data_IF_509678280194
#
_entry.id   IF_509678280194
#
_cell.length_a   1.000
_cell.length_b   1.000
_cell.length_c   1.000
_cell.angle_alpha   90.00
_cell.angle_beta   90.00
_cell.angle_gamma   90.00
#
_symmetry.space_group_name_H-M   'P 1'
#
loop_
_entity.id
_entity.type
_entity.pdbx_description
1 polymer ?
#
# COMPACT_ATOMS: atom_id res chain seq x y z
N UNK A 1 -29.23 -39.82 11.20
CA UNK A 1 -29.62 -39.22 9.68
C UNK A 1 -29.91 -37.77 9.57
N UNK A 2 -29.07 -36.61 10.35
CA UNK A 2 -29.00 -35.87 10.02
C UNK A 2 -27.76 -34.72 10.14
N UNK A 3 -26.93 -35.13 8.92
CA UNK A 3 -25.67 -34.37 8.93
C UNK A 3 -24.74 -34.28 7.64
N UNK A 4 -26.29 -34.10 6.43
CA UNK A 4 -25.45 -33.95 4.83
C UNK A 4 -26.12 -32.81 4.32
N UNK A 5 -27.09 -31.86 4.99
CA UNK A 5 -26.85 -30.91 4.05
C UNK A 5 -26.38 -29.09 4.40
N UNK A 6 -25.18 -29.76 5.02
CA UNK A 6 -24.54 -28.53 5.23
C UNK A 6 -23.29 -28.25 4.72
N UNK A 7 -22.89 -29.26 4.16
CA UNK A 7 -21.85 -29.22 3.32
C UNK A 7 -22.04 -28.68 1.80
N UNK A 8 -23.27 -28.76 1.54
CA UNK A 8 -23.45 -28.32 -0.28
C UNK A 8 -24.20 -27.10 -0.10
N UNK A 9 -24.70 -26.58 0.93
CA UNK A 9 -24.54 -24.96 0.65
C UNK A 9 -23.27 -24.17 0.55
N UNK A 10 -22.38 -24.37 1.66
CA UNK A 10 -20.93 -23.90 1.32
C UNK A 10 -20.17 -23.85 0.19
N UNK A 11 -19.82 -25.29 -0.55
CA UNK A 11 -19.40 -25.30 -1.61
C UNK A 11 -20.31 -24.36 -2.98
N UNK A 12 -21.54 -24.32 -2.99
CA UNK A 12 -22.24 -23.45 -3.63
C UNK A 12 -21.78 -21.85 -3.93
N UNK A 13 -22.04 -21.53 -2.83
CA UNK A 13 -21.54 -20.26 -2.15
C UNK A 13 -20.02 -19.91 -2.68
N UNK A 14 -19.26 -20.40 -2.37
CA UNK A 14 -17.64 -20.54 -2.79
C UNK A 14 -17.88 -20.84 -4.14
N UNK A 15 -18.51 -22.02 -4.97
CA UNK A 15 -18.61 -21.54 -6.50
C UNK A 15 -19.24 -20.63 -7.06
N UNK A 16 -19.90 -19.67 -6.42
CA UNK A 16 -20.96 -18.78 -6.72
C UNK A 16 -19.54 -17.17 -6.99
N UNK A 17 -19.14 -16.96 -5.41
CA UNK A 17 -17.93 -16.28 -4.86
C UNK A 17 -16.78 -15.75 -6.21
N UNK A 18 -15.84 -17.45 -6.40
CA UNK A 18 -15.48 -17.80 -7.65
C UNK A 18 -15.47 -17.37 -9.54
N UNK A 19 -16.93 -17.78 -9.28
CA UNK A 19 -17.96 -17.25 -10.77
C UNK A 19 -18.02 -15.67 -10.56
N UNK A 20 -18.24 -15.06 -9.63
CA UNK A 20 -18.42 -13.68 -9.88
C UNK A 20 -17.03 -12.95 -9.90
N UNK A 21 -16.22 -13.42 -9.36
CA UNK A 21 -14.89 -13.13 -9.02
C UNK A 21 -14.21 -12.68 -10.81
N UNK A 22 -14.03 -14.28 -11.46
CA UNK A 22 -14.01 -14.16 -13.01
C UNK A 22 -14.98 -13.18 -13.99
N UNK A 23 -16.00 -12.84 -13.54
CA UNK A 23 -16.63 -12.26 -15.02
C UNK A 23 -16.61 -10.33 -13.92
N UNK A 24 -15.82 -10.38 -13.15
CA UNK A 24 -15.99 -9.03 -12.57
C UNK A 24 -15.37 -8.09 -13.32
N UNK A 25 -15.38 -6.93 -13.65
CA UNK A 25 -15.15 -5.47 -14.17
C UNK A 25 -13.66 -4.96 -12.78
N UNK A 26 -12.92 -4.68 -13.75
CA UNK A 26 -12.12 -4.05 -12.55
C UNK A 26 -11.03 -3.13 -12.88
N UNK A 27 -10.01 -1.93 -12.49
CA UNK A 27 -9.95 -0.70 -12.98
C UNK A 27 -9.02 -0.84 -13.78
N UNK A 28 -9.32 -0.37 -15.06
CA UNK A 28 -8.44 -0.10 -15.89
C UNK A 28 -6.53 -0.15 -15.70
N UNK A 29 -6.21 -0.10 -14.68
CA UNK A 29 -4.56 -0.25 -14.41
C UNK A 29 -4.84 -1.57 -14.68
N UNK A 30 -5.04 -2.42 -13.58
CA UNK A 30 -5.07 -3.93 -13.40
C UNK A 30 -4.82 -4.30 -13.96
N UNK A 31 -3.75 -4.91 -14.48
CA UNK A 31 -3.19 -6.27 -15.41
C UNK A 31 -4.01 -7.54 -15.10
N UNK A 32 -5.02 -7.55 -15.84
CA UNK A 32 -5.61 -9.36 -15.88
C UNK A 32 -4.76 -10.00 -16.00
N UNK A 33 -3.51 -10.16 -16.89
CA UNK A 33 -2.41 -11.28 -16.85
C UNK A 33 -1.54 -11.35 -15.51
N UNK A 34 -1.47 -10.59 -14.88
CA UNK A 34 -0.94 -10.73 -13.62
C UNK A 34 -1.29 -10.93 -12.19
N UNK A 35 -1.52 -12.01 -12.00
CA UNK A 35 -2.36 -12.93 -11.07
C UNK A 35 -1.80 -11.87 -9.78
N UNK A 36 -1.00 -11.79 -9.33
CA UNK A 36 -0.61 -10.62 -8.28
C UNK A 36 -1.13 -9.20 -8.22
N UNK A 37 -1.51 -8.48 -9.48
CA UNK A 37 -2.25 -7.63 -9.73
C UNK A 37 -3.49 -7.62 -8.88
N UNK A 38 -3.98 -8.67 -9.74
CA UNK A 38 -5.65 -8.74 -9.50
C UNK A 38 -5.97 -9.39 -7.88
N UNK A 39 -4.88 -9.70 -7.56
CA UNK A 39 -4.87 -10.30 -6.14
C UNK A 39 -5.12 -8.88 -5.39
N UNK A 40 -4.26 -8.63 -5.22
CA UNK A 40 -4.06 -6.73 -4.81
C UNK A 40 -5.40 -5.69 -4.90
N UNK A 41 -5.68 -6.06 -6.49
CA UNK A 41 -6.47 -5.09 -6.88
C UNK A 41 -8.25 -5.65 -6.14
N UNK A 42 -8.42 -6.62 -6.01
CA UNK A 42 -9.93 -7.21 -5.70
C UNK A 42 -9.43 -7.19 -3.75
N UNK A 43 -8.45 -7.47 -2.82
CA UNK A 43 -8.32 -8.01 -2.24
C UNK A 43 -7.40 -6.71 -1.07
N UNK A 44 -6.90 -5.97 -1.37
CA UNK A 44 -5.91 -5.05 -0.93
C UNK A 44 -6.28 -3.32 -1.44
N UNK A 45 -6.19 -3.21 -2.21
CA UNK A 45 -6.04 -1.73 -2.69
C UNK A 45 -7.87 -1.29 -2.72
N UNK A 46 -7.42 -0.18 -1.77
CA UNK A 46 -9.23 1.03 -1.69
C UNK A 46 -9.72 0.24 -0.23
N UNK A 47 -8.86 -1.16 0.67
CA UNK A 47 -9.33 -1.50 1.77
C UNK A 47 -8.58 -0.77 3.34
N UNK A 48 -9.45 0.05 3.72
CA UNK A 48 -9.09 0.68 5.13
C UNK A 48 -7.83 -0.31 5.70
N UNK A 49 -6.40 0.13 5.99
CA UNK A 49 -5.63 -0.58 6.95
C UNK A 49 -5.11 0.53 7.71
N UNK A 50 -5.03 0.26 8.96
CA UNK A 50 -4.61 1.01 10.27
C UNK A 50 -3.66 0.67 10.75
N UNK A 51 -2.82 -0.52 10.68
CA UNK A 51 -1.95 -1.37 11.30
C UNK A 51 -0.39 -0.67 10.82
N UNK A 52 0.42 0.10 11.81
CA UNK A 52 2.02 0.59 11.37
C UNK A 52 2.64 0.13 10.59
N UNK A 53 2.84 -1.29 10.52
CA UNK A 53 3.51 -2.64 9.79
C UNK A 53 3.21 -2.58 8.24
N UNK A 54 1.73 -2.73 8.14
CA UNK A 54 1.41 -2.36 6.76
C UNK A 54 1.13 -1.08 6.35
N UNK A 55 0.79 0.17 7.33
CA UNK A 55 1.08 1.17 6.72
C UNK A 55 2.69 1.79 6.08
N UNK A 56 3.85 1.06 6.73
CA UNK A 56 5.08 1.46 6.43
C UNK A 56 5.55 1.04 5.34
N UNK A 57 5.14 -0.45 5.17
CA UNK A 57 5.41 -0.99 3.86
C UNK A 57 5.14 -0.64 2.92
N UNK A 58 3.76 -0.06 2.93
CA UNK A 58 3.09 0.58 1.41
C UNK A 58 3.48 1.81 1.66
N UNK A 59 4.24 2.66 2.38
CA UNK A 59 4.81 3.77 2.36
C UNK A 59 6.48 3.64 1.69
N UNK A 60 6.90 2.56 1.94
CA UNK A 60 8.40 2.47 1.25
C UNK A 60 8.23 2.04 -0.14
N UNK A 61 6.91 0.67 0.00
CA UNK A 61 6.77 0.55 -1.66
C UNK A 61 6.65 1.92 -2.63
N UNK A 62 5.44 2.60 -2.23
CA UNK A 62 4.99 3.57 -2.95
C UNK A 62 6.45 4.98 -2.92
N UNK A 63 7.14 4.92 -2.35
CA UNK A 63 8.46 5.30 -2.25
C UNK A 63 9.50 5.32 -3.39
N UNK A 64 9.26 3.79 -3.42
CA UNK A 64 10.04 3.22 -4.41
C UNK A 64 9.82 2.64 -5.88
N UNK A 65 8.25 3.58 -6.29
CA UNK A 65 7.64 3.16 -7.65
C UNK A 65 7.62 4.48 -8.10
N UNK A 66 8.02 5.66 -7.23
CA UNK A 66 8.50 6.99 -8.22
C UNK A 66 9.31 6.60 -9.26
N UNK A 67 8.80 6.80 -10.46
CA UNK A 67 9.83 6.49 -11.64
C UNK A 67 9.35 5.01 -12.22
N UNK A 68 8.97 4.22 -11.49
CA UNK A 68 9.04 2.90 -12.20
C UNK A 68 7.07 2.75 -11.88
N UNK A 69 6.97 1.24 -12.84
CA UNK A 69 4.91 0.81 -12.65
C UNK A 69 5.06 0.36 -10.94
N UNK A 70 3.73 0.15 -10.63
CA UNK A 70 3.40 -0.02 -9.98
C UNK A 70 3.58 -2.23 -9.89
N UNK A 71 3.29 -2.66 -10.97
CA UNK A 71 3.27 -3.70 -11.38
C UNK A 71 4.61 -4.34 -10.98
N UNK A 72 5.86 -3.61 -11.39
CA UNK A 72 7.24 -3.63 -11.26
C UNK A 72 7.52 -3.89 -9.43
N UNK A 73 6.94 -2.94 -8.77
CA UNK A 73 7.34 -3.12 -7.48
C UNK A 73 6.45 -3.97 -6.80
N UNK A 74 5.27 -4.41 -7.07
CA UNK A 74 4.51 -5.58 -6.89
C UNK A 74 4.73 -6.71 -6.80
N UNK A 75 5.39 -7.12 -7.74
CA UNK A 75 6.22 -8.06 -8.30
C UNK A 75 7.47 -8.62 -7.32
N UNK A 76 7.82 -7.39 -7.33
CA UNK A 76 8.98 -7.58 -6.28
C UNK A 76 8.82 -7.52 -4.77
N UNK A 77 7.52 -7.10 -4.21
CA UNK A 77 6.83 -7.27 -2.92
C UNK A 77 7.07 -8.41 -1.84
N UNK A 78 7.25 -9.12 -1.93
CA UNK A 78 7.92 -10.53 -1.63
C UNK A 78 9.61 -10.63 -1.11
N UNK A 79 9.87 -9.98 -2.32
CA UNK A 79 11.97 -9.70 -2.42
C UNK A 79 12.02 -8.46 -1.63
N UNK A 80 11.09 -7.56 -1.45
CA UNK A 80 11.70 -6.43 -0.31
C UNK A 80 11.33 -6.52 1.17
N UNK A 81 9.82 -7.29 1.28
CA UNK A 81 9.66 -8.07 2.42
C UNK A 81 10.76 -8.92 3.16
N UNK A 82 11.52 -9.74 2.25
CA UNK A 82 13.08 -10.37 3.13
C UNK A 82 13.86 -9.99 2.90
N UNK A 83 14.71 -8.71 2.03
CA UNK A 83 15.17 -7.91 2.39
C UNK A 83 15.03 -6.66 3.17
N UNK A 84 14.22 -6.58 3.73
CA UNK A 84 13.94 -5.47 4.75
C UNK A 84 13.28 -6.30 6.12
N UNK A 85 13.44 -7.06 6.57
CA UNK A 85 13.30 -7.69 7.57
C UNK A 85 11.98 -8.00 7.77
N UNK A 86 10.85 -7.79 6.72
CA UNK A 86 9.03 -7.98 6.89
C UNK A 86 8.32 -6.76 6.88
N UNK A 87 9.50 -5.72 6.82
CA UNK A 87 9.52 -4.21 7.25
C UNK A 87 9.16 -3.99 8.70
N UNK A 88 9.63 -4.53 9.30
CA UNK A 88 9.98 -4.39 11.02
C UNK A 88 10.86 -3.21 10.89
N UNK A 89 9.83 -1.69 11.50
CA UNK A 89 9.81 -0.79 11.94
C UNK A 89 11.55 -0.71 12.65
N UNK A 90 12.03 -1.35 13.49
CA UNK A 90 12.65 -1.15 14.37
C UNK A 90 13.88 -1.63 13.75
N UNK A 91 14.12 -2.39 12.99
CA UNK A 91 15.18 -3.15 12.53
C UNK A 91 15.33 -2.07 11.51
N UNK A 92 14.78 -1.79 10.70
CA UNK A 92 14.81 -0.80 9.06
C UNK A 92 15.59 0.20 9.66
N UNK A 93 14.99 1.20 11.25
CA UNK A 93 15.61 2.00 11.80
C UNK A 93 16.95 2.35 12.34
N UNK A 94 17.10 0.71 12.35
CA UNK A 94 18.99 0.48 13.02
C UNK A 94 19.64 0.00 11.74
N UNK A 95 19.60 0.13 9.77
CA UNK A 95 19.92 -0.94 9.25
C UNK A 95 21.07 0.60 8.82
N UNK A 96 22.53 -0.18 9.19
CA UNK A 96 23.69 0.47 8.86
C UNK A 96 23.91 0.86 7.54
N UNK A 97 25.45 1.29 7.14
CA UNK A 97 26.50 1.50 5.81
C UNK A 97 26.53 -0.46 5.24
N UNK A 98 26.51 -1.25 6.27
CA UNK A 98 27.03 -2.63 5.44
C UNK A 98 25.41 -3.13 5.58
N UNK A 99 24.59 -3.00 5.79
CA UNK A 99 23.20 -3.39 4.97
C UNK A 99 22.78 -2.78 4.13
N UNK A 100 22.75 -1.19 4.14
CA UNK A 100 23.04 -0.41 2.64
C UNK A 100 23.54 -0.93 1.30
N UNK A 101 24.79 -0.95 1.64
CA UNK A 101 25.64 -2.11 0.98
C UNK A 101 24.48 -3.38 0.29
N UNK A 102 24.53 -4.13 0.91
CA UNK A 102 23.29 -5.74 0.98
C UNK A 102 22.70 -4.92 0.00
N UNK A 103 21.71 -4.39 0.27
CA UNK A 103 20.38 -3.80 -0.50
C UNK A 103 20.52 -3.58 -1.82
N UNK A 104 21.78 -2.52 -1.75
CA UNK A 104 21.94 -1.92 -3.12
C UNK A 104 22.86 -2.93 -4.20
N UNK A 105 23.40 -4.18 -3.31
CA UNK A 105 23.92 -5.55 -4.40
C UNK A 105 22.60 -6.55 -4.99
N UNK A 106 21.46 -6.15 -3.96
CA UNK A 106 20.52 -7.42 -3.97
C UNK A 106 19.12 -6.93 -5.52
N UNK A 107 19.76 -7.95 -6.52
CA UNK A 107 19.27 -7.52 -7.75
C UNK A 107 17.45 -8.14 -7.54
N UNK A 108 16.96 -8.59 -6.64
CA UNK A 108 15.48 -9.26 -6.50
C UNK A 108 14.66 -8.01 -6.21
N UNK A 109 15.02 -6.96 -5.67
CA UNK A 109 14.78 -5.81 -5.27
C UNK A 109 15.20 -4.24 -6.61
N UNK A 110 14.44 -2.88 -6.32
CA UNK A 110 15.17 -1.82 -6.65
C UNK A 110 16.42 -1.73 -5.89
N UNK A 111 17.60 -1.55 -6.66
CA UNK A 111 18.70 -1.21 -6.72
C UNK A 111 18.69 0.20 -6.83
N UNK A 112 18.31 0.91 -6.00
CA UNK A 112 18.46 3.01 -6.12
C UNK A 112 18.88 3.28 -4.98
N UNK A 113 20.43 3.54 -4.82
CA UNK A 113 20.72 4.08 -3.27
C UNK A 113 20.49 5.11 -2.54
N UNK A 114 19.84 6.00 -3.93
CA UNK A 114 19.02 7.06 -3.31
C UNK A 114 17.93 6.83 -2.04
N UNK A 115 17.00 5.51 -2.59
CA UNK A 115 15.79 5.58 -2.35
C UNK A 115 15.96 4.83 -1.37
N UNK A 116 16.90 3.60 -0.89
CA UNK A 116 17.20 3.22 -0.24
C UNK A 116 17.86 3.35 1.25
N UNK A 117 18.79 4.68 0.81
CA UNK A 117 18.78 5.86 2.31
C UNK A 117 17.91 6.50 2.51
N UNK A 118 16.88 6.38 1.95
CA UNK A 118 15.60 7.74 2.33
C UNK A 118 14.70 6.88 3.07
N UNK A 119 14.43 5.59 2.39
CA UNK A 119 13.65 4.42 3.18
C UNK A 119 14.18 3.85 4.62
N UNK A 120 14.86 4.62 4.93
CA UNK A 120 15.88 3.98 6.24
C UNK A 120 15.68 5.65 7.11
N UNK A 121 16.08 6.80 6.70
CA UNK A 121 15.80 7.76 6.42
C UNK A 121 14.05 8.23 7.66
N UNK A 122 13.57 7.74 6.14
CA UNK A 122 11.59 7.48 6.47
C UNK A 122 11.21 6.79 7.65
N UNK A 123 12.08 5.82 7.83
CA UNK A 123 11.44 5.26 8.48
C UNK A 123 12.15 5.59 10.20
N UNK A 124 12.86 5.80 10.19
CA UNK A 124 13.13 6.85 12.06
C UNK A 124 11.85 8.42 12.04
N UNK A 125 11.51 8.54 10.76
CA UNK A 125 10.58 9.71 10.91
C UNK A 125 8.98 9.17 11.51
N UNK A 126 8.84 8.19 10.13
CA UNK A 126 7.92 7.51 10.78
C UNK A 126 7.44 6.72 12.13
N UNK A 127 8.72 6.00 12.54
CA UNK A 127 8.93 5.92 14.27
C UNK A 127 8.25 6.91 14.89
N UNK A 128 9.19 8.18 15.14
CA UNK A 128 9.13 9.46 15.71
C UNK A 128 7.49 10.06 15.40
N UNK A 129 6.63 9.96 14.49
CA UNK A 129 5.38 10.12 14.48
C UNK A 129 4.37 9.45 14.96
N UNK A 130 5.05 8.18 15.06
CA UNK A 130 4.22 7.12 15.81
C UNK A 130 4.51 7.45 17.56
N UNK A 131 5.30 7.61 17.68
CA UNK A 131 5.55 7.59 19.04
C UNK A 131 5.05 8.96 19.74
N UNK A 132 4.65 10.03 19.01
CA UNK A 132 4.01 11.02 18.92
C UNK A 132 2.30 11.61 18.65
N UNK A 133 2.06 10.44 17.86
CA UNK A 133 0.68 10.31 17.58
C UNK A 133 -0.15 8.78 18.33
N UNK A 134 0.38 7.88 18.93
CA UNK A 134 -0.13 6.72 18.85
C UNK A 134 0.32 5.52 17.89
N UNK A 135 -0.54 6.52 16.53
CA UNK A 135 -0.35 5.77 15.61
C UNK A 135 0.29 6.11 14.08
N UNK A 136 0.54 5.92 13.40
CA UNK A 136 0.58 6.44 11.41
C UNK A 136 -0.79 7.05 11.42
N UNK A 137 -1.60 5.66 11.56
CA UNK A 137 -3.10 6.26 11.27
C UNK A 137 -3.81 6.98 12.31
N UNK A 138 -3.60 7.68 12.97
CA UNK A 138 -3.93 8.78 14.04
C UNK A 138 -3.10 9.84 13.70
N UNK A 139 -1.85 9.70 13.08
CA UNK A 139 -1.18 10.84 12.14
C UNK A 139 -2.09 11.63 11.24
N UNK A 140 -2.47 10.61 10.29
CA UNK A 140 -3.72 10.88 8.84
C UNK A 140 -4.56 11.19 9.61
N UNK A 141 -4.66 10.79 10.52
CA UNK A 141 -6.45 11.67 10.70
C UNK A 141 -6.31 12.73 11.00
N UNK A 142 -5.46 13.31 11.78
CA UNK A 142 -5.09 14.91 11.59
C UNK A 142 -5.32 15.93 10.44
N UNK A 143 -5.23 15.38 9.27
CA UNK A 143 -5.51 15.41 7.91
C UNK A 143 -7.26 15.60 6.82
N UNK A 144 -7.65 14.24 7.55
CA UNK A 144 -8.73 13.39 7.13
C UNK A 144 -9.51 13.44 8.09
N UNK A 145 -9.63 13.98 9.37
CA UNK A 145 -10.53 14.09 9.90
C UNK A 145 -11.18 12.34 10.86
N UNK A 146 -10.71 11.34 9.97
CA UNK A 146 -10.54 9.69 9.95
C UNK A 146 -11.86 9.35 9.02
N UNK A 147 -11.84 10.28 8.24
CA UNK A 147 -12.66 10.30 6.95
C UNK A 147 -12.08 9.35 6.00
N UNK A 148 -13.11 8.42 5.18
CA UNK A 148 -12.70 8.05 3.73
C UNK A 148 -12.85 8.50 2.60
N UNK A 149 -12.62 9.28 2.00
CA UNK A 149 -12.65 9.91 0.92
C UNK A 149 -12.98 9.55 -0.62
N UNK A 150 -14.16 9.15 -1.26
CA UNK A 150 -14.31 8.56 -2.40
C UNK A 150 -14.01 9.31 -3.24
N UNK A 151 -13.40 9.32 -3.91
CA UNK A 151 -12.96 10.10 -5.39
C UNK A 151 -12.57 9.49 -6.36
N UNK A 152 -12.52 9.26 -7.82
CA UNK A 152 -11.57 8.86 -8.86
C UNK A 152 -10.68 10.05 -10.05
N UNK A 153 -10.32 9.26 -10.86
CA UNK A 153 -9.98 10.19 -11.73
C UNK A 153 -8.48 11.30 -11.39
N UNK A 154 -8.51 11.60 -10.21
CA UNK A 154 -7.05 12.51 -9.62
C UNK A 154 -5.71 11.58 -9.78
N UNK A 155 -4.49 12.49 -9.65
CA UNK A 155 -3.61 11.98 -8.82
C UNK A 155 -2.90 12.57 -7.58
N UNK A 156 -3.68 13.51 -7.06
CA UNK A 156 -3.45 14.09 -6.13
C UNK A 156 -4.82 14.66 -6.01
N UNK A 157 -4.80 15.50 -4.33
CA UNK A 157 -5.72 16.41 -3.36
C UNK A 157 -5.23 17.20 -2.36
N UNK A 158 -6.07 18.01 -1.72
CA UNK A 158 -5.84 18.42 -0.75
C UNK A 158 -4.94 17.69 0.68
N UNK A 159 -5.71 16.82 0.95
CA UNK A 159 -5.45 16.13 2.05
C UNK A 159 -3.30 15.03 1.38
N UNK A 160 -3.61 14.53 0.37
CA UNK A 160 -1.89 14.37 -0.32
C UNK A 160 -0.83 15.24 -0.22
N UNK A 161 -1.86 16.41 -0.82
CA UNK A 161 -0.50 17.54 -0.83
C UNK A 161 -0.34 18.09 0.81
N UNK A 162 -1.15 18.18 1.94
CA UNK A 162 -0.95 18.69 2.92
C UNK A 162 -0.09 17.57 3.71
N UNK A 163 -0.75 16.45 3.68
CA UNK A 163 0.39 15.45 4.07
C UNK A 163 2.06 15.24 3.44
N UNK A 164 2.17 15.59 1.93
CA UNK A 164 3.32 15.40 1.84
C UNK A 164 4.50 16.52 1.93
N UNK A 165 3.27 18.01 2.75
CA UNK A 165 4.07 18.45 2.81
C UNK A 165 4.54 19.09 4.17
N UNK A 166 4.24 18.52 5.26
CA UNK A 166 4.26 18.02 6.23
C UNK A 166 5.14 16.91 6.63
N UNK A 167 5.24 16.00 5.89
CA UNK A 167 6.49 14.45 5.53
C UNK A 167 7.66 15.30 5.30
N UNK A 168 7.63 16.16 4.42
CA UNK A 168 8.57 16.70 3.80
C UNK A 168 9.62 17.62 4.68
N UNK A 169 8.77 18.11 5.02
CA UNK A 169 9.15 19.26 6.47
C UNK A 169 9.68 18.32 7.84
N UNK A 170 9.02 17.65 8.00
CA UNK A 170 9.82 16.32 9.09
C UNK A 170 11.04 15.31 8.46
N UNK A 171 11.50 15.84 7.11
CA UNK A 171 12.81 15.41 6.32
C UNK A 171 12.40 14.26 5.50
N UNK A 172 11.26 13.92 5.67
CA UNK A 172 10.71 12.63 4.85
C UNK A 172 11.11 12.65 2.83
N UNK A 173 12.04 11.39 2.28
CA UNK A 173 12.08 11.85 0.96
C UNK A 173 11.34 11.13 0.35
N UNK A 174 11.39 11.14 -0.97
CA UNK A 174 10.18 10.57 -2.04
C UNK A 174 8.67 10.57 -1.45
N UNK A 175 8.29 11.31 -0.93
CA UNK A 175 6.80 11.76 -0.48
C UNK A 175 5.97 12.92 -0.85
N UNK A 176 6.44 12.63 -2.31
CA UNK A 176 5.73 13.91 -3.28
C UNK A 176 4.41 13.61 -3.07
N UNK A 177 3.70 14.90 -3.47
CA UNK A 177 1.84 14.56 -3.34
C UNK A 177 1.51 13.75 -4.38
N UNK A 178 1.52 13.17 -5.47
CA UNK A 178 1.20 12.09 -5.89
C UNK A 178 1.71 10.69 -5.81
N UNK A 179 2.56 10.10 -4.84
CA UNK A 179 3.02 9.63 -4.41
C UNK A 179 2.37 9.30 -2.62
N UNK A 180 2.06 10.00 -2.12
CA UNK A 180 1.00 10.44 -0.86
C UNK A 180 -0.33 9.88 -1.30
N UNK A 181 -0.69 10.46 -2.20
CA UNK A 181 -2.29 10.14 -3.26
C UNK A 181 -2.33 8.52 -3.52
N UNK A 182 -1.03 7.89 -4.08
CA UNK A 182 -1.54 6.72 -4.25
C UNK A 182 -1.21 5.75 -2.97
N UNK A 183 -0.42 6.23 -1.70
CA UNK A 183 -0.50 5.69 -0.90
C UNK A 183 -1.64 5.82 0.26
N UNK A 184 -2.13 7.08 0.09
CA UNK A 184 -3.41 6.76 0.58
C UNK A 184 -4.58 5.70 0.03
N UNK A 185 -4.76 5.97 -1.33
CA UNK A 185 -5.92 4.87 -2.08
C UNK A 185 -4.84 3.65 -1.87
N UNK A 186 -3.93 2.94 -1.44
CA UNK A 186 -3.27 1.56 -1.36
C UNK A 186 -3.62 1.22 -0.05
N UNK A 187 -4.16 2.07 0.80
CA UNK A 187 -3.99 1.67 2.09
C UNK A 187 -5.70 2.23 2.77
N UNK A 188 -6.18 2.42 1.92
CA UNK A 188 -7.96 2.83 2.04
C UNK A 188 -8.37 3.66 2.54
N UNK A 189 -7.73 5.21 2.43
CA UNK A 189 -7.95 6.21 3.34
C UNK A 189 -8.51 7.15 1.93
N UNK A 190 -8.34 6.61 0.71
CA UNK A 190 -8.76 6.85 -0.16
C UNK A 190 -9.71 5.49 -1.26
N UNK A 191 -10.76 5.69 -1.51
CA UNK A 191 -11.37 4.90 -2.06
C UNK A 191 -11.75 5.36 -3.80
N UNK A 192 -11.17 4.89 -4.90
CA UNK A 192 -10.86 5.32 -5.68
C UNK A 192 -10.61 4.19 -7.03
N UNK A 193 -12.35 3.32 -6.67
CA UNK A 193 -12.13 2.52 -7.84
C UNK A 193 -13.07 3.06 -9.02
N UNK A 194 -12.07 2.41 -10.53
CA UNK A 194 -13.40 2.99 -11.69
C UNK A 194 -14.97 3.20 -11.71
N UNK A 195 -15.43 3.71 -12.02
CA UNK A 195 -16.72 3.55 -12.07
C UNK A 195 -17.55 2.49 -12.72
N UNK A 196 -16.68 1.43 -13.63
CA UNK A 196 -16.80 0.60 -14.15
C UNK A 196 -16.60 -0.63 -13.65
N UNK A 197 -15.80 -0.48 -12.51
CA UNK A 197 -15.03 -1.33 -12.07
C UNK A 197 -16.38 -1.99 -10.62
N UNK A 198 -16.15 -3.34 -10.77
CA UNK A 198 -17.27 -4.24 -9.83
C UNK A 198 -17.58 -3.58 -8.48
N UNK A 199 -15.96 -3.43 -7.73
CA UNK A 199 -15.55 -2.61 -6.69
C UNK A 199 -16.21 -1.35 -6.76
N UNK A 200 -16.51 -0.65 -7.51
CA UNK A 200 -17.14 1.44 -7.46
C UNK A 200 -18.20 0.96 -6.55
N UNK A 201 -17.81 2.17 -5.54
CA UNK A 201 -19.10 2.52 -4.59
C UNK A 201 -19.77 3.66 -4.96
N UNK A 202 -20.70 4.12 -4.89
CA UNK A 202 -21.39 5.61 -5.66
C UNK A 202 -21.96 5.94 -4.30
N UNK A 203 -21.26 7.28 -3.82
CA UNK A 203 -21.83 7.58 -2.60
C UNK A 203 -21.75 9.59 -2.96
#
# INVERSE_FOLDING_TARGET
IRDFCLSRGLGDVYKRQRGYEAYMNRCKWCDLKNPKYVEYHDKEWGILRTDDSYLFEMLVLESFQAGLSWECILNKRENFRRAYDEFDLDKVCGYDEEKIAELCSDSSIVRNKLKIRASISNARIFRDIVKEQGSFYDYLCKFTDGEILYECDKTTNEWSDRISADLKKRGMKFVGSVIIYSFLQAVGVIYSHDRECGLYIEK
#
